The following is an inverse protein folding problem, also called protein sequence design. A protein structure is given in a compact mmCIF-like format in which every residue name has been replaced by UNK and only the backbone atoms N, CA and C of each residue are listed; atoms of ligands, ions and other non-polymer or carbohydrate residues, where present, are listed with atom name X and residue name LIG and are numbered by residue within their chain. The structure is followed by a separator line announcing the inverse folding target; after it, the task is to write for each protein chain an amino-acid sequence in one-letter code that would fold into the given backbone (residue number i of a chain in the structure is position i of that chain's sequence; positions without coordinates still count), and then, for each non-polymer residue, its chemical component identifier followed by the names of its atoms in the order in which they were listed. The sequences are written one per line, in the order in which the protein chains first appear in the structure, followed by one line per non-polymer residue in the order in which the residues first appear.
data_IF_193641409437
#
_entry.id   IF_193641409437
#
_cell.length_a   1.000
_cell.length_b   1.000
_cell.length_c   1.000
_cell.angle_alpha   90.00
_cell.angle_beta   90.00
_cell.angle_gamma   90.00
#
_symmetry.space_group_name_H-M   'P 1'
#
loop_
_entity.id
_entity.type
_entity.pdbx_description
1 polymer ?
#
# COMPACT_ATOMS: atom_id res chain seq x y z
N UNK A 1 17.63 -47.94 -12.72
CA UNK A 1 16.72 -47.97 -11.03
C UNK A 1 16.03 -49.32 -10.75
N UNK A 2 16.33 -49.90 -9.49
CA UNK A 2 15.64 -51.01 -9.38
C UNK A 2 13.95 -50.18 -9.23
N UNK A 3 13.09 -50.74 -9.46
CA UNK A 3 11.62 -50.39 -9.49
C UNK A 3 11.63 -50.00 -7.65
N UNK A 4 11.81 -50.24 -7.04
CA UNK A 4 12.03 -49.71 -5.36
C UNK A 4 12.74 -48.49 -4.77
N UNK A 5 13.43 -48.06 -6.19
CA UNK A 5 14.41 -46.88 -6.01
C UNK A 5 13.77 -45.82 -7.04
N UNK A 6 13.05 -46.10 -7.73
CA UNK A 6 12.23 -45.22 -8.25
C UNK A 6 10.60 -44.75 -7.45
N UNK A 7 10.18 -46.00 -6.48
CA UNK A 7 9.10 -45.68 -5.67
C UNK A 7 9.22 -44.74 -4.90
N UNK A 8 10.23 -45.31 -4.22
CA UNK A 8 11.37 -44.22 -3.15
C UNK A 8 11.79 -42.43 -3.63
N UNK A 9 11.74 -42.79 -4.17
CA UNK A 9 11.89 -40.91 -4.75
C UNK A 9 10.58 -40.45 -5.06
N UNK A 10 9.49 -40.88 -5.96
CA UNK A 10 8.22 -41.11 -6.04
C UNK A 10 7.62 -40.43 -4.92
N UNK A 11 7.42 -41.14 -3.88
CA UNK A 11 7.09 -41.16 -2.42
C UNK A 11 7.54 -40.21 -1.78
N UNK A 12 8.74 -40.22 -1.68
CA UNK A 12 9.98 -38.50 -1.23
C UNK A 12 9.49 -37.52 -2.17
N UNK A 13 9.27 -37.46 -3.09
CA UNK A 13 9.04 -35.90 -3.89
C UNK A 13 7.44 -35.71 -3.35
N UNK A 14 6.40 -36.70 -3.10
CA UNK A 14 5.16 -36.41 -3.24
C UNK A 14 4.97 -35.86 -1.17
N UNK A 15 6.00 -36.81 -0.94
CA UNK A 15 5.82 -36.34 0.84
C UNK A 15 6.82 -35.05 0.77
N UNK A 16 7.61 -34.56 -0.19
CA UNK A 16 7.96 -33.51 0.23
C UNK A 16 7.03 -32.46 -0.50
N UNK A 17 6.16 -32.26 -2.01
CA UNK A 17 5.08 -31.55 -2.11
C UNK A 17 3.48 -31.36 -1.06
N UNK A 18 3.50 -32.57 -0.55
CA UNK A 18 2.20 -32.67 0.84
C UNK A 18 3.20 -31.64 1.97
N UNK A 19 4.83 -31.38 2.71
CA UNK A 19 4.90 -31.20 3.43
C UNK A 19 5.10 -29.41 4.02
N UNK A 20 5.52 -29.41 1.86
CA UNK A 20 6.01 -27.79 1.68
C UNK A 20 4.37 -27.18 1.16
N UNK A 21 3.14 -27.76 1.59
CA UNK A 21 2.51 -27.33 0.72
C UNK A 21 1.30 -27.60 2.24
N UNK A 22 1.49 -28.26 3.22
CA UNK A 22 0.32 -28.75 4.36
C UNK A 22 0.14 -27.33 4.99
N UNK A 23 1.01 -25.96 4.87
CA UNK A 23 -0.07 -25.25 4.96
C UNK A 23 -1.45 -24.25 4.17
N UNK A 24 -1.22 -24.80 3.49
CA UNK A 24 -1.71 -24.33 2.11
C UNK A 24 -2.93 -25.19 2.07
N UNK A 25 -2.79 -26.62 2.74
CA UNK A 25 -3.33 -28.14 2.35
C UNK A 25 -4.54 -27.27 4.48
N UNK A 26 -3.57 -26.90 4.73
CA UNK A 26 -4.50 -26.99 5.94
C UNK A 26 -5.53 -25.84 5.97
N UNK A 27 -4.78 -24.87 6.10
CA UNK A 27 -5.65 -23.56 5.23
C UNK A 27 -6.75 -23.84 4.99
N UNK A 28 -6.52 -23.94 3.70
CA UNK A 28 -7.50 -24.47 2.86
C UNK A 28 -9.27 -25.22 3.70
N UNK A 29 -8.25 -26.40 3.81
CA UNK A 29 -9.73 -27.78 4.51
C UNK A 29 -9.79 -26.90 6.04
N UNK A 30 -9.03 -26.24 7.22
CA UNK A 30 -9.59 -25.20 7.94
C UNK A 30 -11.08 -24.49 7.71
N UNK A 31 -11.27 -23.85 6.65
CA UNK A 31 -11.94 -23.24 6.14
C UNK A 31 -13.39 -23.96 5.63
N UNK A 32 -13.56 -25.39 5.70
CA UNK A 32 -14.78 -26.24 5.31
C UNK A 32 -15.45 -26.82 6.90
N UNK A 33 -16.69 -26.44 6.39
CA UNK A 33 -17.94 -27.02 7.44
C UNK A 33 -17.07 -28.20 8.24
N UNK A 34 -16.48 -28.60 7.99
CA UNK A 34 -15.76 -30.33 8.79
C UNK A 34 -14.95 -29.60 9.26
N UNK A 35 -14.05 -28.85 9.25
CA UNK A 35 -12.91 -28.80 10.12
C UNK A 35 -13.21 -29.35 11.78
N UNK A 36 -12.59 -29.95 12.13
CA UNK A 36 -12.31 -29.93 13.62
C UNK A 36 -12.20 -28.95 14.03
N UNK A 37 -12.62 -28.17 15.50
CA UNK A 37 -11.82 -27.15 16.21
C UNK A 37 -10.17 -27.36 16.13
N UNK A 38 -9.64 -28.83 16.45
CA UNK A 38 -8.32 -28.88 16.46
C UNK A 38 -7.47 -28.89 15.41
N UNK A 39 -7.82 -29.10 14.26
CA UNK A 39 -7.43 -29.17 12.78
C UNK A 39 -7.67 -27.01 12.49
N UNK A 40 -8.25 -26.76 12.98
CA UNK A 40 -8.38 -25.29 12.92
C UNK A 40 -7.49 -24.22 13.27
N UNK A 41 -6.93 -25.42 15.14
CA UNK A 41 -5.71 -24.64 15.98
C UNK A 41 -4.63 -25.12 15.25
N UNK A 42 -4.58 -26.38 14.82
CA UNK A 42 -3.27 -26.43 14.41
C UNK A 42 -2.92 -25.87 12.85
N UNK A 43 -4.20 -25.39 12.09
CA UNK A 43 -3.80 -24.53 11.09
C UNK A 43 -2.91 -23.32 11.47
N UNK A 44 -3.68 -22.81 12.56
CA UNK A 44 -3.06 -21.24 13.36
C UNK A 44 -1.90 -21.47 13.49
N UNK A 45 -1.27 -22.52 14.46
CA UNK A 45 -0.27 -22.79 14.97
C UNK A 45 0.75 -22.84 13.97
N UNK A 46 0.49 -23.70 12.65
CA UNK A 46 1.53 -23.53 11.82
C UNK A 46 1.69 -22.36 11.08
N UNK A 47 0.91 -21.53 10.86
CA UNK A 47 0.64 -20.18 10.33
C UNK A 47 1.81 -19.21 11.35
N UNK A 48 1.43 -19.08 12.86
CA UNK A 48 2.80 -18.87 13.27
C UNK A 48 3.84 -19.11 13.62
N UNK A 49 3.93 -20.24 13.45
CA UNK A 49 5.59 -20.90 13.56
C UNK A 49 6.26 -20.94 12.20
N UNK A 50 5.82 -21.14 11.05
CA UNK A 50 6.57 -20.21 10.09
C UNK A 50 6.76 -19.79 9.88
N UNK A 51 6.10 -18.51 10.37
CA UNK A 51 6.74 -17.32 10.38
C UNK A 51 7.44 -17.05 11.35
N UNK A 52 7.49 -17.61 12.20
CA UNK A 52 8.73 -17.22 13.30
C UNK A 52 9.96 -17.85 13.16
N UNK A 53 9.62 -18.85 12.21
CA UNK A 53 11.14 -19.43 11.76
C UNK A 53 11.70 -18.93 10.64
N UNK A 54 10.91 -18.41 9.84
CA UNK A 54 11.38 -17.65 9.05
C UNK A 54 12.01 -16.41 9.26
N UNK A 55 11.11 -15.49 9.94
CA UNK A 55 11.84 -14.76 10.05
C UNK A 55 13.10 -14.77 11.33
N UNK A 56 13.40 -16.10 12.00
CA UNK A 56 14.69 -16.09 12.95
C UNK A 56 15.65 -16.45 11.51
N UNK A 57 15.34 -17.63 10.68
CA UNK A 57 16.26 -17.95 9.73
C UNK A 57 16.55 -16.54 9.21
N UNK A 58 15.96 -15.04 8.57
CA UNK A 58 16.60 -13.96 8.34
C UNK A 58 16.99 -13.38 9.10
N UNK A 59 17.13 -13.25 10.29
CA UNK A 59 18.08 -12.49 11.34
C UNK A 59 19.07 -13.43 11.55
N UNK A 60 19.10 -14.54 11.42
CA UNK A 60 20.35 -15.06 11.51
C UNK A 60 21.57 -14.86 10.06
N UNK A 61 21.29 -15.30 9.32
CA UNK A 61 21.45 -14.90 7.73
C UNK A 61 21.78 -13.53 7.52
N UNK A 62 21.45 -12.62 8.46
CA UNK A 62 21.64 -11.00 8.10
C UNK A 62 22.73 -10.88 9.19
N UNK A 63 22.90 -11.55 10.12
CA UNK A 63 23.82 -11.28 11.50
C UNK A 63 25.30 -11.61 10.57
N UNK A 64 25.43 -12.97 9.89
CA UNK A 64 26.69 -13.56 9.17
C UNK A 64 27.01 -12.48 7.84
N UNK A 65 26.22 -11.21 7.71
CA UNK A 65 26.62 -10.71 6.64
C UNK A 65 27.60 -9.76 7.41
N UNK A 66 28.79 -9.77 6.71
CA UNK A 66 30.28 -8.61 7.31
C UNK A 66 30.36 -8.05 6.23
N UNK A 67 29.26 -6.37 6.84
CA UNK A 67 29.78 -5.37 6.07
C UNK A 67 30.69 -4.47 5.94
N UNK A 68 31.44 -5.31 6.33
CA UNK A 68 33.05 -4.45 6.27
C UNK A 68 33.61 -4.63 4.95
N UNK A 69 33.50 -6.21 4.62
CA UNK A 69 33.56 -6.84 3.24
C UNK A 69 32.78 -6.11 1.48
N UNK A 70 31.90 -5.20 1.56
CA UNK A 70 31.21 -4.82 1.21
C UNK A 70 32.56 -3.92 0.18
N UNK A 71 32.68 -3.60 -0.85
CA UNK A 71 33.69 -2.23 -1.82
C UNK A 71 32.68 -1.24 -1.54
N UNK A 72 34.02 -0.41 -0.97
CA UNK A 72 34.03 0.76 -0.93
C UNK A 72 33.13 2.00 -1.95
N UNK A 73 32.25 2.36 -2.68
CA UNK A 73 32.02 3.13 -3.55
C UNK A 73 33.03 4.02 -3.78
N UNK A 74 33.82 3.90 -4.86
CA UNK A 74 35.42 4.45 -5.17
C UNK A 74 34.36 6.08 -5.84
N UNK A 75 35.27 6.98 -4.61
CA UNK A 75 35.12 8.93 -4.70
C UNK A 75 35.67 8.91 -6.60
N UNK A 76 34.23 9.22 -7.33
CA UNK A 76 34.65 10.37 -8.11
C UNK A 76 34.99 11.37 -7.81
N UNK A 77 36.04 11.99 -8.49
CA UNK A 77 36.89 13.41 -8.25
C UNK A 77 36.32 14.22 -8.51
N UNK A 78 35.66 15.12 -7.72
CA UNK A 78 34.73 16.43 -8.61
C UNK A 78 35.71 17.66 -9.11
N UNK A 79 35.79 17.35 -9.95
CA UNK A 79 36.82 18.49 -11.07
C UNK A 79 35.52 19.87 -10.87
N UNK A 80 36.90 20.59 -10.10
CA UNK A 80 36.58 21.86 -9.64
C UNK A 80 36.34 22.71 -10.94
N UNK A 81 35.09 23.21 -11.70
CA UNK A 81 35.25 24.39 -12.58
C UNK A 81 35.05 25.65 -12.06
N UNK A 82 36.04 26.40 -11.89
CA UNK A 82 35.77 27.88 -11.35
C UNK A 82 35.04 28.59 -12.76
N UNK A 83 33.88 29.05 -12.74
CA UNK A 83 33.43 30.00 -13.68
C UNK A 83 32.88 31.22 -13.40
N UNK A 84 33.83 32.31 -13.95
CA UNK A 84 33.90 33.84 -14.00
C UNK A 84 32.45 34.31 -14.28
N UNK A 85 31.97 34.98 -13.77
CA UNK A 85 30.58 35.75 -13.81
C UNK A 85 31.04 36.52 -14.85
N UNK A 86 30.55 36.78 -16.27
CA UNK A 86 30.58 37.85 -16.83
C UNK A 86 28.87 38.57 -16.96
N UNK A 87 28.47 39.57 -16.36
CA UNK A 87 27.32 40.67 -16.63
C UNK A 87 27.46 40.44 -18.40
N UNK A 88 25.78 39.74 -18.41
CA UNK A 88 25.35 40.48 -19.61
C UNK A 88 23.94 41.31 -19.71
N UNK A 89 24.07 42.40 -20.75
CA UNK A 89 23.15 43.54 -20.60
C UNK A 89 21.30 43.38 -20.39
N UNK A 90 20.80 43.50 -19.74
CA UNK A 90 19.50 43.19 -19.94
C UNK A 90 18.14 43.80 -20.88
N UNK A 91 17.68 42.67 -21.87
CA UNK A 91 17.04 42.63 -23.15
C UNK A 91 15.15 43.27 -22.12
N UNK A 92 14.63 44.33 -22.73
CA UNK A 92 13.47 44.44 -22.25
C UNK A 92 12.40 43.51 -22.27
N UNK A 93 11.75 43.02 -21.20
CA UNK A 93 10.71 42.01 -21.10
C UNK A 93 9.50 42.30 -22.33
N UNK A 94 9.35 40.81 -23.07
CA UNK A 94 8.12 40.57 -23.14
C UNK A 94 7.26 40.54 -22.97
N UNK A 95 5.93 41.00 -22.94
CA UNK A 95 4.59 40.37 -22.49
C UNK A 95 4.22 39.05 -22.42
N UNK A 96 3.45 38.55 -21.11
CA UNK A 96 3.45 37.27 -21.31
C UNK A 96 2.52 36.64 -22.05
N UNK A 97 2.88 36.20 -23.53
CA UNK A 97 1.65 35.48 -24.34
C UNK A 97 1.23 34.13 -23.37
N UNK A 98 0.20 34.26 -22.94
CA UNK A 98 -0.31 32.84 -22.48
C UNK A 98 -0.54 31.93 -23.21
N UNK A 99 0.18 30.93 -22.83
CA UNK A 99 1.00 29.48 -22.98
C UNK A 99 -0.64 28.85 -23.16
N UNK A 100 -0.65 28.40 -24.27
CA UNK A 100 -1.52 26.85 -24.89
C UNK A 100 -0.96 26.32 -24.50
N UNK A 101 -2.33 25.22 -23.30
CA UNK A 101 -2.33 24.63 -22.48
C UNK A 101 -1.59 22.96 -22.98
N UNK A 102 -0.56 22.83 -22.70
CA UNK A 102 0.55 21.99 -22.43
C UNK A 102 -0.28 21.14 -22.72
N UNK A 103 -0.52 20.17 -23.87
CA UNK A 103 -1.37 18.50 -24.07
C UNK A 103 -0.51 17.71 -23.41
N UNK A 104 -1.42 17.65 -22.26
CA UNK A 104 -0.47 16.47 -20.63
C UNK A 104 -0.70 14.85 -21.52
N UNK A 105 0.44 14.56 -21.56
CA UNK A 105 0.31 12.58 -21.69
C UNK A 105 -0.82 12.64 -20.93
N UNK A 106 -1.49 11.32 -21.58
CA UNK A 106 -2.87 10.62 -20.74
C UNK A 106 -1.28 9.89 -19.07
N UNK A 107 -2.83 9.55 -18.50
CA UNK A 107 -2.24 8.69 -17.62
C UNK A 107 -2.33 7.54 -17.91
N UNK A 108 -1.30 6.56 -17.45
CA UNK A 108 -1.58 4.71 -18.30
C UNK A 108 -1.24 3.84 -17.07
N UNK A 109 0.00 4.22 -16.15
CA UNK A 109 0.74 3.27 -15.49
C UNK A 109 -0.10 3.55 -14.02
N UNK A 110 -0.43 3.18 -13.20
CA UNK A 110 -1.25 2.63 -11.72
C UNK A 110 -0.53 2.07 -10.62
N UNK A 111 -0.08 2.30 -9.79
CA UNK A 111 0.77 1.73 -8.58
C UNK A 111 -0.08 2.18 -7.49
N UNK A 112 -0.79 0.65 -6.56
CA UNK A 112 -1.46 0.52 -5.30
C UNK A 112 -0.95 0.15 -4.42
N UNK A 113 -0.15 1.29 -3.19
CA UNK A 113 0.66 0.84 -2.29
C UNK A 113 -0.14 0.57 -0.44
N UNK A 114 0.53 -0.11 -0.20
CA UNK A 114 -0.42 -0.31 1.11
C UNK A 114 -0.18 -1.36 2.22
N UNK A 115 -0.74 -1.50 3.00
CA UNK A 115 -0.70 -2.70 4.10
C UNK A 115 -1.57 -3.48 3.68
N UNK A 116 -2.00 -5.13 4.33
CA UNK A 116 -3.19 -5.92 3.88
C UNK A 116 -4.31 -5.48 3.39
N UNK A 117 -4.91 -4.32 4.20
CA UNK A 117 -6.28 -3.48 3.25
C UNK A 117 -6.20 -3.30 1.93
N UNK A 118 -4.96 -2.85 1.40
CA UNK A 118 -4.69 -2.23 0.09
C UNK A 118 -4.86 -3.84 -0.87
N UNK A 119 -4.73 -4.99 -0.63
CA UNK A 119 -4.82 -6.44 -1.26
C UNK A 119 -6.27 -6.23 -2.06
N UNK A 120 -7.09 -6.35 -1.29
CA UNK A 120 -8.62 -6.05 -1.72
C UNK A 120 -8.74 -5.47 -2.74
N UNK A 121 -8.50 -4.00 -2.35
CA UNK A 121 -8.95 -2.86 -2.62
C UNK A 121 -8.11 -2.83 -4.39
N UNK A 122 -6.64 -2.85 -3.88
CA UNK A 122 -5.81 -2.98 -5.52
C UNK A 122 -6.51 -3.87 -6.64
N UNK A 123 -6.85 -5.24 -6.35
CA UNK A 123 -7.39 -5.96 -7.11
C UNK A 123 -8.70 -5.73 -7.51
N UNK A 124 -9.89 -5.04 -7.31
CA UNK A 124 -11.07 -4.31 -7.14
C UNK A 124 -10.37 -2.96 -8.35
N UNK A 125 -9.59 -2.16 -7.91
CA UNK A 125 -9.35 -0.70 -9.02
C UNK A 125 -8.65 -1.32 -10.20
N UNK A 126 -7.53 -2.48 -10.35
CA UNK A 126 -7.15 -3.07 -11.18
C UNK A 126 -7.88 -3.43 -12.67
N UNK A 127 -9.11 -4.40 -11.62
CA UNK A 127 -10.18 -4.46 -12.62
C UNK A 127 -11.14 -3.41 -13.54
N UNK A 128 -11.57 -3.19 -11.95
CA UNK A 128 -12.50 -1.42 -12.72
C UNK A 128 -11.78 -0.64 -14.25
N UNK A 129 -10.34 -0.42 -13.88
CA UNK A 129 -9.40 0.51 -14.70
C UNK A 129 -9.31 -0.46 -16.03
N UNK A 130 -9.30 -1.71 -15.98
CA UNK A 130 -8.82 -2.28 -16.97
C UNK A 130 -10.13 -2.58 -18.05
N UNK A 131 -11.27 -3.01 -16.78
CA UNK A 131 -12.78 -3.13 -17.99
C UNK A 131 -13.52 -1.72 -18.30
N UNK A 132 -13.25 -1.01 -17.67
CA UNK A 132 -13.97 0.39 -17.90
C UNK A 132 -13.12 1.58 -18.52
N UNK A 133 -11.75 1.60 -18.39
CA UNK A 133 -11.16 2.76 -18.82
C UNK A 133 -9.89 1.98 -19.98
N UNK A 134 -9.73 0.69 -19.96
CA UNK A 134 -8.52 -0.02 -21.05
C UNK A 134 -7.31 0.59 -20.39
N UNK A 135 -7.27 0.27 -18.61
CA UNK A 135 -5.73 0.55 -18.75
C UNK A 135 -5.73 -0.45 -17.66
N UNK A 136 -4.15 -1.32 -18.23
CA UNK A 136 -4.29 -2.55 -18.20
C UNK A 136 -2.90 -2.10 -16.82
N UNK A 137 -2.07 -1.37 -17.58
CA UNK A 137 -0.62 -1.33 -16.43
C UNK A 137 -0.54 -0.64 -15.50
N UNK A 138 -1.32 -2.05 -14.06
CA UNK A 138 -1.68 -1.69 -12.76
C UNK A 138 -0.79 -2.77 -12.13
N UNK A 139 0.01 -2.24 -11.05
CA UNK A 139 0.27 -3.03 -10.34
C UNK A 139 0.10 -2.73 -8.77
N UNK A 140 0.15 -3.73 -7.95
CA UNK A 140 -0.22 -3.70 -6.52
C UNK A 140 1.27 -3.95 -6.06
N UNK A 141 1.49 -3.14 -5.06
CA UNK A 141 2.88 -3.65 -3.84
C UNK A 141 2.31 -3.12 -2.31
N UNK A 142 1.86 -4.61 -1.53
CA UNK A 142 1.41 -4.56 -0.60
C UNK A 142 2.30 -5.51 0.36
N UNK A 143 2.28 -5.23 1.75
CA UNK A 143 2.86 -6.10 2.63
C UNK A 143 1.85 -6.26 3.91
N UNK A 144 2.04 -7.51 3.95
CA UNK A 144 1.05 -7.92 5.26
C UNK A 144 1.54 -7.56 6.49
N UNK A 145 0.91 -7.04 7.45
CA UNK A 145 1.72 -6.71 8.88
C UNK A 145 2.33 -5.14 9.05
N UNK A 146 2.30 -4.56 8.05
CA UNK A 146 3.36 -3.83 7.77
C UNK A 146 2.34 -2.10 7.66
N UNK A 147 3.32 -1.21 7.85
CA UNK A 147 2.63 0.50 8.09
C UNK A 147 3.93 1.27 7.85
N UNK A 148 3.63 2.79 8.30
CA UNK A 148 4.50 3.65 8.22
C UNK A 148 5.56 3.65 9.55
N UNK A 149 4.73 3.01 10.75
CA UNK A 149 4.64 3.30 12.13
C UNK A 149 6.06 2.12 12.13
N UNK A 150 6.08 1.20 11.82
CA UNK A 150 7.23 0.13 12.14
C UNK A 150 8.20 -0.03 10.58
N UNK A 151 8.91 1.07 10.35
CA UNK A 151 10.33 0.73 9.50
C UNK A 151 10.65 -0.28 9.82
N UNK A 152 11.17 -1.06 11.17
CA UNK A 152 12.22 -1.90 11.39
C UNK A 152 11.69 -3.25 10.75
N UNK A 153 10.36 -2.89 10.67
CA UNK A 153 9.65 -4.29 9.83
C UNK A 153 9.56 -4.43 8.47
N UNK A 154 9.29 -3.45 7.89
CA UNK A 154 9.32 -2.76 6.77
C UNK A 154 9.45 -1.73 6.55
N UNK A 155 10.33 -1.16 5.30
CA UNK A 155 11.06 0.23 5.16
C UNK A 155 9.83 0.93 3.81
N UNK A 156 9.02 1.13 3.90
CA UNK A 156 7.74 1.65 3.33
C UNK A 156 8.76 2.54 2.26
N UNK A 157 9.31 3.87 3.00
CA UNK A 157 9.85 4.84 2.06
C UNK A 157 11.26 4.13 1.11
N UNK A 158 12.19 3.32 1.84
CA UNK A 158 13.09 2.60 0.93
C UNK A 158 12.17 2.22 -0.57
N UNK A 159 11.38 0.84 0.03
CA UNK A 159 10.68 0.65 -0.76
C UNK A 159 9.99 1.00 -2.12
N UNK A 160 9.20 2.28 -1.40
CA UNK A 160 8.54 2.97 -2.36
C UNK A 160 9.34 3.72 -3.25
N UNK A 161 10.48 4.44 -3.05
CA UNK A 161 11.41 4.64 -3.97
C UNK A 161 11.92 4.06 -5.27
N UNK A 162 12.16 2.56 -4.71
CA UNK A 162 12.72 1.75 -5.45
C UNK A 162 11.78 1.27 -6.29
N UNK A 163 10.37 1.51 -6.03
CA UNK A 163 9.62 0.93 -6.78
C UNK A 163 8.56 2.00 -7.95
N UNK A 164 8.71 3.47 -8.17
CA UNK A 164 8.46 4.17 -8.46
C UNK A 164 9.45 4.52 -9.26
N UNK A 165 11.02 4.05 -8.75
CA UNK A 165 11.96 4.15 -10.01
C UNK A 165 12.21 3.02 -11.18
N UNK A 166 11.51 2.16 -10.72
CA UNK A 166 11.42 0.84 -11.56
C UNK A 166 10.34 0.78 -12.91
N UNK A 167 9.12 1.43 -11.32
CA UNK A 167 7.48 0.79 -12.75
C UNK A 167 7.30 2.70 -13.52
N UNK A 168 8.02 3.23 -12.65
CA UNK A 168 7.83 5.02 -13.29
C UNK A 168 6.17 5.22 -13.55
N UNK A 169 5.68 4.74 -12.54
CA UNK A 169 4.06 5.03 -12.45
C UNK A 169 3.79 6.74 -12.41
N UNK A 170 2.58 6.77 -13.44
CA UNK A 170 2.19 8.40 -13.12
C UNK A 170 1.33 8.64 -12.02
N UNK A 171 0.35 7.29 -11.85
CA UNK A 171 -0.03 7.84 -10.41
C UNK A 171 -0.57 6.59 -9.55
N UNK A 172 -0.70 7.15 -8.21
CA UNK A 172 0.26 6.22 -6.90
C UNK A 172 -1.42 6.56 -6.23
N UNK A 173 -1.48 5.39 -5.83
CA UNK A 173 -2.63 5.39 -4.45
C UNK A 173 -2.51 4.53 -3.12
N UNK A 174 -2.62 5.05 -2.41
CA UNK A 174 -1.82 4.66 -0.87
C UNK A 174 -2.63 4.59 -0.04
N UNK A 175 -2.50 3.25 0.80
CA UNK A 175 -3.79 2.94 1.67
C UNK A 175 -2.73 2.63 2.72
N UNK A 176 -2.28 2.88 3.72
CA UNK A 176 -1.80 2.33 5.47
C UNK A 176 -2.30 2.81 6.57
N UNK A 177 -2.08 2.28 7.32
CA UNK A 177 -2.79 2.51 8.96
C UNK A 177 -3.25 1.77 9.76
N UNK A 178 -3.70 0.01 9.08
CA UNK A 178 -4.39 -0.43 10.08
C UNK A 178 -3.33 -1.08 11.14
N UNK A 179 -2.26 -1.02 10.81
CA UNK A 179 -1.06 -1.77 11.79
C UNK A 179 -0.66 -0.48 12.15
N UNK A 180 -0.76 0.65 12.06
CA UNK A 180 0.03 1.51 12.54
C UNK A 180 -0.78 1.88 14.08
N UNK A 181 -1.48 1.56 14.30
CA UNK A 181 -2.51 1.62 15.44
C UNK A 181 -1.91 0.81 16.73
N UNK A 182 -0.57 1.21 17.05
CA UNK A 182 0.57 0.82 18.28
C UNK A 182 1.76 2.21 18.57
N UNK A 183 2.11 1.59 19.18
CA UNK A 183 3.24 2.40 19.89
C UNK A 183 3.78 2.77 19.38
N UNK A 184 4.69 3.89 19.08
CA UNK A 184 5.92 4.09 17.62
C UNK A 184 7.09 4.94 19.01
N UNK A 185 8.33 4.11 17.68
CA UNK A 185 9.55 4.75 18.74
C UNK A 185 9.59 6.04 17.58
N UNK A 186 9.85 7.57 18.00
CA UNK A 186 10.14 8.37 17.58
C UNK A 186 11.71 8.29 16.90
N UNK A 187 12.08 9.65 15.93
CA UNK A 187 13.21 9.79 15.19
C UNK A 187 14.30 10.00 16.59
N UNK A 188 14.09 9.84 17.67
CA UNK A 188 15.06 10.21 18.80
C UNK A 188 14.96 9.16 19.88
N UNK A 189 14.31 8.02 18.86
CA UNK A 189 14.41 6.38 19.83
C UNK A 189 13.52 6.38 21.04
N UNK A 190 12.43 7.41 21.19
CA UNK A 190 11.52 7.18 22.12
C UNK A 190 10.59 6.76 21.56
N UNK A 191 10.05 5.59 22.66
CA UNK A 191 8.59 5.11 22.27
C UNK A 191 7.70 5.90 22.87
N UNK A 192 6.91 6.22 21.85
CA UNK A 192 5.56 7.49 22.13
C UNK A 192 4.44 6.76 22.30
N UNK A 193 3.76 6.50 23.24
CA UNK A 193 2.29 5.33 23.39
C UNK A 193 1.25 6.15 22.71
N UNK A 194 0.01 5.05 22.27
CA UNK A 194 -0.63 5.73 20.78
C UNK A 194 -1.27 6.69 21.84
N UNK A 195 -2.49 6.93 21.06
CA UNK A 195 -3.25 8.56 20.89
C UNK A 195 -3.10 9.03 21.72
N UNK A 196 -1.75 9.51 22.38
CA UNK A 196 -1.24 10.51 23.08
C UNK A 196 -0.69 11.50 22.08
N UNK A 197 -0.89 12.89 22.61
CA UNK A 197 -0.31 14.00 21.68
C UNK A 197 1.35 13.88 21.05
N UNK A 198 2.19 13.33 21.92
CA UNK A 198 3.25 12.48 21.38
C UNK A 198 3.41 11.47 20.26
N UNK A 199 2.89 10.87 20.40
CA UNK A 199 2.63 9.70 19.62
C UNK A 199 1.83 10.58 17.95
N UNK A 200 1.28 11.29 18.15
CA UNK A 200 0.36 12.12 17.06
C UNK A 200 1.40 12.87 16.53
N UNK A 201 2.17 13.40 17.30
CA UNK A 201 3.66 13.78 16.58
C UNK A 201 4.19 13.54 15.87
N UNK A 202 4.55 12.19 16.48
CA UNK A 202 5.69 11.44 15.74
C UNK A 202 4.93 10.55 14.42
N UNK A 203 3.54 10.29 14.61
CA UNK A 203 2.96 9.52 13.57
C UNK A 203 2.73 10.59 12.44
N UNK A 204 2.42 11.80 12.65
CA UNK A 204 3.09 12.78 11.80
C UNK A 204 4.18 13.47 11.03
N UNK A 205 4.90 13.23 11.74
CA UNK A 205 6.57 13.17 11.32
C UNK A 205 6.54 11.94 10.07
N UNK A 206 6.11 10.51 10.43
CA UNK A 206 6.07 9.74 9.75
C UNK A 206 5.58 9.88 7.91
N UNK A 207 3.90 10.40 8.47
CA UNK A 207 3.46 10.49 7.33
C UNK A 207 3.79 11.78 6.66
N UNK A 208 4.19 13.07 6.49
CA UNK A 208 4.81 13.77 6.27
C UNK A 208 5.82 13.68 5.98
N UNK A 209 6.77 12.83 5.68
CA UNK A 209 7.83 12.74 5.02
C UNK A 209 8.09 11.60 4.12
N UNK A 210 6.82 10.37 3.87
CA UNK A 210 6.25 10.00 3.59
C UNK A 210 5.73 10.74 2.05
N UNK A 211 4.82 11.56 2.35
CA UNK A 211 4.21 12.65 1.79
C UNK A 211 5.20 13.39 0.71
N UNK A 212 5.95 14.23 1.35
CA UNK A 212 7.44 14.64 0.97
C UNK A 212 8.08 13.69 0.04
N UNK A 213 8.24 12.12 0.15
CA UNK A 213 8.86 11.07 -0.53
C UNK A 213 8.12 11.67 -1.84
N UNK A 214 6.66 11.30 -1.97
CA UNK A 214 5.61 11.43 -2.94
C UNK A 214 5.66 12.46 -4.00
N UNK A 215 6.07 13.41 -3.09
CA UNK A 215 5.91 14.79 -4.09
C UNK A 215 7.07 15.12 -4.47
N UNK A 216 8.11 14.80 -4.02
CA UNK A 216 8.90 14.71 -4.78
C UNK A 216 9.80 13.94 -6.03
N UNK A 217 8.82 12.85 -5.99
CA UNK A 217 9.07 11.78 -6.76
C UNK A 217 8.83 11.92 -8.48
N UNK A 218 8.70 11.23 -9.29
CA UNK A 218 8.52 11.71 -10.90
C UNK A 218 6.68 11.62 -10.59
N UNK A 219 6.10 10.83 -9.77
CA UNK A 219 4.96 10.36 -10.10
C UNK A 219 3.89 12.25 -10.00
N UNK A 220 2.85 11.78 -11.11
CA UNK A 220 2.16 12.92 -11.57
C UNK A 220 0.79 13.47 -10.51
N UNK A 221 0.28 12.18 -9.62
CA UNK A 221 -0.41 12.08 -9.45
C UNK A 221 -1.14 11.05 -7.89
N UNK A 222 -1.31 11.98 -6.60
CA UNK A 222 -0.73 10.68 -5.59
C UNK A 222 -2.43 10.87 -4.85
N UNK A 223 -3.10 9.39 -4.72
CA UNK A 223 -4.46 9.80 -3.67
C UNK A 223 -4.29 8.68 -2.57
N UNK A 224 -4.11 9.87 -1.51
CA UNK A 224 -4.13 8.66 0.06
C UNK A 224 -5.52 8.32 0.60
N UNK A 225 -5.68 7.56 0.65
CA UNK A 225 -6.75 6.51 0.89
C UNK A 225 -7.15 6.53 2.61
N UNK A 226 -8.03 7.17 3.09
CA UNK A 226 -8.53 7.62 4.18
C UNK A 226 -9.09 5.80 4.77
N UNK A 227 -8.65 5.78 6.16
CA UNK A 227 -9.19 4.61 6.80
C UNK A 227 -10.57 4.83 6.62
N UNK A 228 -11.52 3.65 6.14
CA UNK A 228 -13.08 3.56 6.57
C UNK A 228 -13.37 2.80 7.83
N UNK A 229 -14.29 3.80 8.49
CA UNK A 229 -15.15 3.31 10.23
C UNK A 229 -14.78 1.82 10.59
N UNK A 230 -14.42 1.31 11.50
CA UNK A 230 -13.81 -0.12 11.79
C UNK A 230 -15.25 -0.55 12.37
N UNK A 231 -15.30 -1.57 12.67
CA UNK A 231 -15.94 -2.75 13.63
C UNK A 231 -15.13 -3.10 14.50
N UNK A 232 -14.47 -2.41 15.28
CA UNK A 232 -13.29 -2.98 16.05
C UNK A 232 -12.97 -1.57 16.84
N UNK A 233 -13.49 -1.83 18.20
CA UNK A 233 -13.42 -0.41 19.01
C UNK A 233 -11.70 -0.17 19.41
N UNK A 234 -11.18 -0.53 19.24
CA UNK A 234 -9.53 -0.04 19.39
C UNK A 234 -9.19 0.68 18.37
N UNK A 235 -9.86 0.66 16.74
CA UNK A 235 -9.60 1.45 15.94
C UNK A 235 -10.63 2.57 15.63
N UNK A 236 -11.28 2.43 16.52
CA UNK A 236 -12.36 3.50 16.31
C UNK A 236 -11.83 5.36 16.86
N UNK A 237 -10.94 5.36 17.73
CA UNK A 237 -9.84 6.17 18.85
C UNK A 237 -8.85 6.54 17.16
N UNK A 238 -8.38 5.90 17.25
CA UNK A 238 -7.14 6.09 16.41
C UNK A 238 -7.56 6.87 14.64
N UNK A 239 -7.77 5.64 14.07
CA UNK A 239 -8.27 6.03 12.68
C UNK A 239 -8.74 7.69 12.57
N UNK A 240 -10.03 8.17 13.32
CA UNK A 240 -10.39 9.54 12.70
C UNK A 240 -8.47 10.31 12.77
N UNK A 241 -7.78 10.52 14.04
CA UNK A 241 -6.69 10.90 14.03
C UNK A 241 -5.87 10.62 12.84
N UNK A 242 -5.67 9.70 12.66
CA UNK A 242 -4.83 9.36 11.29
C UNK A 242 -5.23 9.69 10.18
N UNK A 243 -6.93 9.79 9.83
CA UNK A 243 -7.20 10.66 8.83
C UNK A 243 -6.86 11.85 8.82
N UNK A 244 -7.09 12.49 9.92
CA UNK A 244 -6.47 14.19 10.18
C UNK A 244 -4.99 13.85 9.32
N UNK A 245 -4.08 13.42 10.36
CA UNK A 245 -3.20 14.00 9.58
C UNK A 245 -2.66 13.42 8.24
N UNK A 246 -3.34 11.96 7.27
CA UNK A 246 -2.97 12.13 6.03
C UNK A 246 -3.77 13.06 5.22
N UNK A 247 -4.89 13.87 5.81
CA UNK A 247 -5.72 14.90 4.78
C UNK A 247 -4.67 16.34 4.92
N UNK A 248 -4.07 16.46 6.19
CA UNK A 248 -3.29 17.60 6.50
C UNK A 248 -2.31 17.53 5.81
N UNK A 249 -1.60 16.15 5.79
CA UNK A 249 -0.39 16.40 4.67
C UNK A 249 -0.25 16.37 3.41
N UNK A 250 -1.63 15.76 2.93
CA UNK A 250 -2.22 15.81 1.47
C UNK A 250 -2.16 17.29 0.92
N UNK A 251 -2.40 18.23 1.85
CA UNK A 251 -2.31 19.39 1.46
C UNK A 251 -1.49 20.05 1.43
N UNK A 252 -0.32 19.65 1.69
CA UNK A 252 1.60 20.07 1.42
C UNK A 252 1.61 19.96 0.14
N UNK A 253 1.35 19.70 -1.21
CA UNK A 253 1.24 19.48 -2.20
C UNK A 253 0.05 19.29 -3.53
N UNK A 254 -0.08 20.22 -4.56
CA UNK A 254 -1.14 19.87 -5.19
C UNK A 254 -1.26 18.62 -6.30
N UNK A 255 0.35 17.83 -5.89
CA UNK A 255 -0.06 16.33 -6.34
C UNK A 255 -1.02 15.24 -5.61
N UNK A 256 -1.05 15.74 -4.41
CA UNK A 256 -1.93 14.63 -3.25
C UNK A 256 -2.84 15.05 -2.94
N UNK A 257 -3.68 14.15 -3.08
CA UNK A 257 -5.03 13.91 -2.72
C UNK A 257 -5.66 13.41 -1.51
N UNK A 258 -6.08 13.71 -0.86
CA UNK A 258 -6.92 12.88 0.31
C UNK A 258 -8.55 12.71 -0.08
N UNK A 259 -8.72 10.94 0.01
CA UNK A 259 -9.74 10.61 -0.33
C UNK A 259 -10.18 10.13 1.09
N UNK A 260 -11.71 10.60 1.64
CA UNK A 260 -12.33 9.86 2.50
C UNK A 260 -12.82 8.78 2.55
N UNK A 261 -12.90 8.02 3.29
CA UNK A 261 -13.72 6.69 2.91
C UNK A 261 -15.16 6.18 4.67
N UNK A 262 -14.46 7.17 5.10
CA UNK A 262 -14.97 7.11 6.86
C UNK A 262 -16.38 7.31 6.72
N UNK A 263 -16.96 8.10 5.72
CA UNK A 263 -18.31 8.17 5.71
C UNK A 263 -19.20 7.20 4.68
N UNK A 264 -18.42 6.44 4.06
CA UNK A 264 -19.05 5.69 2.86
C UNK A 264 -19.44 4.30 3.78
N UNK A 265 -18.98 4.12 4.95
CA UNK A 265 -19.58 2.80 6.05
C UNK A 265 -20.11 3.55 7.41
N UNK A 266 -20.32 4.89 7.38
CA UNK A 266 -20.52 5.38 8.50
C UNK A 266 -22.05 5.93 8.49
N UNK A 267 -23.30 5.55 9.49
CA UNK A 267 -24.10 6.40 9.78
C UNK A 267 -24.07 6.22 11.32
N UNK A 268 -24.42 7.88 11.68
CA UNK A 268 -24.33 7.99 13.19
C UNK A 268 -22.94 7.78 14.28
N UNK A 269 -21.91 7.68 13.37
CA UNK A 269 -20.91 7.22 14.19
C UNK A 269 -20.32 5.85 14.21
N UNK A 270 -21.34 4.93 13.53
CA UNK A 270 -21.01 3.63 13.81
C UNK A 270 -21.27 2.94 12.21
N UNK A 271 -20.39 1.88 12.32
CA UNK A 271 -20.39 1.29 10.76
C UNK A 271 -21.75 0.61 10.90
N UNK A 272 -22.02 0.81 9.54
CA UNK A 272 -23.36 0.28 8.44
C UNK A 272 -22.67 -0.91 8.03
N UNK A 273 -22.49 -2.60 8.05
CA UNK A 273 -22.25 -3.63 7.83
C UNK A 273 -22.68 -4.20 6.31
N UNK A 274 -24.21 -2.98 6.45
CA UNK A 274 -24.61 -3.84 4.82
C UNK A 274 -24.98 -2.55 4.03
N UNK A 275 -24.22 -2.25 3.04
CA UNK A 275 -24.42 -1.11 2.38
C UNK A 275 -24.89 -1.49 0.82
N UNK A 276 -25.53 -0.65 -0.42
CA UNK A 276 -25.66 -1.09 -1.51
C UNK A 276 -24.70 -0.40 -2.38
N UNK A 277 -24.41 -1.07 -3.37
CA UNK A 277 -23.45 -0.52 -4.47
C UNK A 277 -23.90 0.70 -5.13
N UNK A 278 -22.90 0.60 -6.30
CA UNK A 278 -23.97 1.52 -7.65
C UNK A 278 -25.15 1.01 -8.28
N UNK A 279 -24.95 -0.55 -7.88
CA UNK A 279 -25.65 -1.61 -8.96
C UNK A 279 -27.33 -1.41 -7.86
N UNK A 280 -27.17 -1.29 -7.02
CA UNK A 280 -28.53 -1.45 -6.04
C UNK A 280 -28.24 -2.67 -5.43
N UNK A 281 -27.45 -3.60 -5.42
CA UNK A 281 -26.95 -4.67 -4.70
C UNK A 281 -26.56 -4.35 -3.30
N UNK A 282 -27.04 -5.16 -2.14
CA UNK A 282 -26.58 -4.89 -0.83
C UNK A 282 -25.65 -5.92 -0.62
N UNK A 283 -24.72 -5.68 0.33
CA UNK A 283 -23.20 -7.00 0.90
C UNK A 283 -23.01 -6.50 2.13
N UNK A 284 -22.56 -7.31 2.91
CA UNK A 284 -21.57 -6.68 3.78
C UNK A 284 -19.85 -5.81 3.37
N UNK A 285 -19.57 -5.20 3.83
CA UNK A 285 -18.81 -4.25 3.60
C UNK A 285 -17.30 -4.50 4.47
N UNK A 286 -17.18 -5.15 5.53
CA UNK A 286 -16.15 -5.93 6.49
C UNK A 286 -15.85 -7.26 6.70
N UNK A 287 -15.22 -8.10 6.89
CA UNK A 287 -15.11 -9.20 7.30
C UNK A 287 -15.35 -9.12 8.73
N UNK A 288 -15.12 -10.40 9.17
CA UNK A 288 -15.59 -10.94 10.16
C UNK A 288 -14.62 -10.33 11.48
N UNK A 289 -13.02 -9.95 11.26
CA UNK A 289 -11.72 -9.23 11.49
C UNK A 289 -12.43 -7.77 12.26
N UNK A 290 -13.49 -6.91 11.39
CA UNK A 290 -13.98 -6.12 11.47
C UNK A 290 -13.25 -4.95 10.72
N UNK A 291 -11.89 -5.21 9.96
CA UNK A 291 -11.11 -3.85 9.70
C UNK A 291 -11.02 -4.36 7.84
N UNK A 292 -10.50 -5.60 7.41
CA UNK A 292 -10.31 -5.78 5.89
C UNK A 292 -11.74 -5.76 5.34
N UNK A 293 -11.78 -5.44 4.39
CA UNK A 293 -12.83 -5.40 3.12
C UNK A 293 -13.28 -6.82 3.09
N UNK A 294 -14.97 -6.85 2.75
CA UNK A 294 -15.14 -7.83 1.60
C UNK A 294 -14.71 -7.35 0.13
N UNK A 295 -14.99 -8.21 -0.60
CA UNK A 295 -15.19 -8.11 -2.04
C UNK A 295 -16.58 -6.72 -2.42
N UNK A 296 -17.01 -7.06 -2.12
CA UNK A 296 -18.08 -6.02 -1.74
C UNK A 296 -17.85 -4.78 -1.40
N UNK A 297 -17.46 -4.44 -0.41
CA UNK A 297 -16.72 -3.41 0.36
C UNK A 297 -15.58 -2.60 -0.45
N UNK A 298 -14.81 -3.76 -0.79
CA UNK A 298 -13.60 -3.16 -1.74
C UNK A 298 -14.26 -2.82 -3.14
N UNK A 299 -15.31 -3.38 -3.45
CA UNK A 299 -15.62 -2.32 -4.77
C UNK A 299 -16.26 -1.15 -4.93
N UNK A 300 -16.97 -1.02 -3.30
CA UNK A 300 -17.91 0.80 -3.05
C UNK A 300 -16.40 1.15 -3.30
N UNK A 301 -15.64 1.06 -2.28
CA UNK A 301 -14.54 1.85 -1.90
C UNK A 301 -13.57 2.04 -3.29
N UNK A 302 -13.27 1.17 -4.58
CA UNK A 302 -13.14 1.13 -5.53
C UNK A 302 -13.73 2.38 -6.45
N UNK A 303 -14.92 2.47 -6.39
CA UNK A 303 -15.85 3.02 -7.42
C UNK A 303 -15.99 4.66 -6.65
N UNK A 304 -15.86 4.94 -5.61
CA UNK A 304 -15.27 6.22 -4.47
C UNK A 304 -14.05 6.72 -5.50
N UNK A 305 -12.86 5.96 -5.34
CA UNK A 305 -12.31 6.51 -5.71
C UNK A 305 -11.63 6.81 -6.95
N UNK A 306 -12.55 5.65 -8.21
CA UNK A 306 -12.58 5.92 -9.86
C UNK A 306 -12.91 7.31 -9.73
N UNK A 307 -14.71 7.73 -9.08
CA UNK A 307 -15.57 8.52 -9.13
C UNK A 307 -14.38 10.06 -8.90
N UNK A 308 -13.85 9.60 -7.64
CA UNK A 308 -12.26 11.06 -7.61
C UNK A 308 -11.11 11.06 -9.01
N UNK A 309 -10.96 10.30 -9.40
CA UNK A 309 -9.87 10.65 -10.56
C UNK A 309 -10.71 10.61 -11.76
N UNK A 310 -12.16 10.47 -12.02
CA UNK A 310 -12.97 11.01 -13.05
C UNK A 310 -13.19 12.30 -12.94
N UNK A 311 -13.62 12.92 -11.79
CA UNK A 311 -13.61 14.21 -11.21
C UNK A 311 -12.43 15.05 -11.73
N UNK A 312 -11.36 14.62 -11.27
CA UNK A 312 -9.86 15.30 -11.29
C UNK A 312 -9.33 15.36 -12.83
N UNK A 313 -10.22 14.22 -13.57
CA UNK A 313 -9.57 14.22 -15.54
C UNK A 313 -8.52 13.13 -15.30
N UNK A 314 -8.35 12.43 -14.36
CA UNK A 314 -7.11 11.57 -14.99
C UNK A 314 -7.46 10.32 -15.49
N UNK A 315 -9.02 10.06 -15.13
CA UNK A 315 -9.78 9.08 -16.52
C UNK A 315 -10.24 10.07 -17.31
N UNK A 316 -9.69 9.24 -18.50
CA UNK A 316 -11.07 9.62 -19.61
C UNK A 316 -12.39 8.76 -19.90
N UNK A 317 -13.69 9.10 -19.29
CA UNK A 317 -14.81 8.73 -19.36
C UNK A 317 -14.75 7.72 -20.79
N UNK A 318 -15.34 6.45 -21.07
CA UNK A 318 -15.21 5.82 -22.17
C UNK A 318 -15.93 6.42 -23.28
N UNK A 319 -15.35 6.52 -24.23
CA UNK A 319 -16.10 7.05 -25.40
C UNK A 319 -17.52 5.51 -25.93
N UNK A 320 -18.91 5.56 -25.43
CA UNK A 320 -20.07 5.09 -25.55
C UNK A 320 -19.75 4.41 -27.02
N UNK A 321 -19.26 3.19 -26.85
CA UNK A 321 -19.53 2.49 -28.53
C UNK A 321 -20.87 2.30 -28.75
N UNK A 322 -20.89 3.44 -30.21
CA UNK A 322 -21.74 3.36 -30.94
C UNK A 322 -22.67 2.26 -31.34
N UNK A 323 -23.14 1.26 -30.46
CA UNK A 323 -23.51 0.41 -31.73
C UNK A 323 -24.20 0.59 -33.05
#
# INVERSE_FOLDING_TARGET
MKDREILLIVTSVILTLIFSNLSLFLKSFSSTPFASPEIKQAARQIEIDGFRKSEQDFWSKIKDINFDSLPKKSEIPHAKTETKAAALPQKPAKKPTLAKPKLTRPYRKFLFIGDSVMFDLGIKLQYTLKQKYNIADTKIDYKVSSGLNRIDYYDWYARTRTIINDYQPDVVIVLFGANDTQDITDYQGKSRVILTKEWQKAYQERVEKYAKLLDSSSVRKVYWVGQSIPNKSSYLKAFPIMNDIYKNASKSSAKLEFISTWDTFAQAGKLVPVVADKSGKRGYVKNNDGLHFTSHGAQIISDLIIDQMASDKILKTPKKKSL
#
